data_IF_643967819520
#
_entry.id   IF_643967819520
#
_cell.length_a   1.000
_cell.length_b   1.000
_cell.length_c   1.000
_cell.angle_alpha   90.00
_cell.angle_beta   90.00
_cell.angle_gamma   90.00
#
_symmetry.space_group_name_H-M   'P 1'
#
loop_
_entity.id
_entity.type
_entity.pdbx_description
1 polymer ?
#
# COMPACT_ATOMS: atom_id res chain seq x y z
N UNK A 1 -9.50 -6.21 -8.16
CA UNK A 1 -10.11 -6.84 -7.24
C UNK A 1 -10.54 -6.13 -5.98
N UNK A 2 -11.66 -6.69 -5.41
CA UNK A 2 -12.36 -5.87 -3.74
C UNK A 2 -12.86 -7.35 -3.08
N UNK A 3 -12.22 -6.98 -2.01
CA UNK A 3 -11.87 -7.88 -0.52
C UNK A 3 -12.51 -7.32 0.43
N UNK A 4 -13.38 -7.91 1.21
CA UNK A 4 -13.98 -7.91 2.61
C UNK A 4 -13.48 -8.18 3.59
N UNK A 5 -12.86 -7.58 4.76
CA UNK A 5 -12.38 -8.07 5.78
C UNK A 5 -13.39 -7.24 7.30
N UNK A 6 -13.78 -8.57 7.98
CA UNK A 6 -14.81 -8.01 9.16
C UNK A 6 -13.94 -8.26 10.05
N UNK A 7 -13.37 -7.29 11.15
CA UNK A 7 -12.88 -7.31 12.53
C UNK A 7 -13.56 -7.85 13.37
N UNK A 8 -13.15 -8.68 14.50
CA UNK A 8 -13.60 -9.29 15.54
C UNK A 8 -14.20 -8.14 16.33
N UNK A 9 -15.17 -7.83 16.99
CA UNK A 9 -15.22 -7.59 18.43
C UNK A 9 -14.48 -7.20 19.64
N UNK A 10 -14.20 -5.73 19.96
CA UNK A 10 -13.03 -6.62 21.30
C UNK A 10 -14.04 -6.61 22.72
N UNK A 11 -13.48 -7.09 23.21
CA UNK A 11 -14.05 -7.17 24.74
C UNK A 11 -15.22 -5.94 24.96
N UNK A 12 -14.41 -4.78 25.04
CA UNK A 12 -15.20 -3.49 25.33
C UNK A 12 -16.38 -3.25 24.35
N UNK A 13 -16.38 -3.55 23.36
CA UNK A 13 -17.83 -3.71 22.62
C UNK A 13 -18.83 -4.50 22.39
N UNK A 14 -18.16 -5.40 23.10
CA UNK A 14 -19.42 -6.86 23.79
C UNK A 14 -19.45 -6.59 24.77
N UNK A 15 -19.30 -6.46 25.77
CA UNK A 15 -19.83 -5.32 27.48
C UNK A 15 -20.84 -4.46 27.01
N UNK A 16 -20.15 -3.29 26.03
CA UNK A 16 -20.93 -2.18 25.35
C UNK A 16 -22.50 -2.64 24.63
N UNK A 17 -22.73 -3.60 23.99
CA UNK A 17 -24.29 -4.23 23.79
C UNK A 17 -24.11 -3.90 22.02
N UNK A 18 -22.50 -3.56 21.59
CA UNK A 18 -21.98 -3.29 20.02
C UNK A 18 -22.93 -4.47 19.14
N UNK A 19 -22.58 -5.75 19.63
CA UNK A 19 -23.00 -6.91 18.76
C UNK A 19 -24.67 -7.12 18.56
N UNK A 20 -24.86 -6.47 17.60
CA UNK A 20 -26.56 -6.84 17.27
C UNK A 20 -26.50 -7.13 16.08
N UNK A 21 -25.77 -7.96 15.69
CA UNK A 21 -25.52 -9.06 14.14
C UNK A 21 -26.35 -7.96 13.16
N UNK A 22 -26.33 -6.51 12.85
CA UNK A 22 -25.65 -5.97 11.85
C UNK A 22 -25.05 -6.11 10.84
N UNK A 23 -24.50 -7.43 10.72
CA UNK A 23 -23.56 -7.78 9.67
C UNK A 23 -23.59 -9.00 9.86
N UNK A 24 -23.63 -9.76 8.83
CA UNK A 24 -24.16 -11.15 8.54
C UNK A 24 -23.36 -11.51 7.08
N UNK A 25 -22.29 -12.53 7.46
CA UNK A 25 -21.47 -13.13 6.14
C UNK A 25 -22.38 -14.17 5.58
N UNK A 26 -22.38 -14.36 4.20
CA UNK A 26 -22.85 -15.12 3.17
C UNK A 26 -21.77 -15.93 2.34
N UNK A 27 -21.18 -16.68 2.71
CA UNK A 27 -20.02 -17.73 1.91
C UNK A 27 -20.15 -17.55 0.47
N UNK A 28 -19.44 -17.27 0.01
CA UNK A 28 -17.94 -16.90 0.29
C UNK A 28 -17.67 -15.88 -0.01
N UNK A 29 -18.67 -14.68 -0.86
CA UNK A 29 -18.28 -13.68 -1.45
C UNK A 29 -19.27 -12.47 -0.96
N UNK A 30 -20.49 -12.96 0.06
CA UNK A 30 -21.24 -11.81 -0.15
C UNK A 30 -21.77 -11.21 1.74
N UNK A 31 -21.96 -10.05 1.43
CA UNK A 31 -22.49 -9.51 3.18
C UNK A 31 -23.86 -8.68 2.87
N UNK A 32 -24.67 -8.75 3.90
CA UNK A 32 -26.09 -8.69 4.33
C UNK A 32 -25.74 -8.03 5.58
N UNK A 33 -26.15 -6.28 5.19
CA UNK A 33 -26.20 -5.32 6.36
C UNK A 33 -27.83 -5.21 6.65
N UNK A 34 -27.56 -5.39 7.57
CA UNK A 34 -29.02 -4.89 8.67
C UNK A 34 -29.02 -3.87 9.71
N UNK A 35 -30.45 -3.27 9.67
CA UNK A 35 -30.34 -2.77 10.94
C UNK A 35 -30.44 -2.93 12.39
N UNK A 36 -29.79 -2.34 13.00
CA UNK A 36 -29.45 -2.62 14.34
C UNK A 36 -31.14 -3.25 15.19
N UNK A 37 -31.10 -3.88 16.00
CA UNK A 37 -32.47 -4.57 16.87
C UNK A 37 -32.42 -3.50 17.45
N UNK A 38 -33.81 -2.84 17.18
CA UNK A 38 -34.54 -1.81 17.46
C UNK A 38 -35.39 -2.60 19.24
N UNK A 39 -34.84 -1.97 20.27
CA UNK A 39 -36.09 -2.40 20.81
C UNK A 39 -37.66 -2.37 21.15
N UNK A 40 -38.20 -2.92 21.67
CA UNK A 40 -40.13 -2.93 21.16
C UNK A 40 -40.45 -1.69 21.39
N UNK A 41 -40.44 -1.22 22.03
CA UNK A 41 -39.99 0.17 22.75
C UNK A 41 -40.07 1.47 21.42
N UNK A 42 -39.05 1.22 20.88
CA UNK A 42 -38.58 2.74 19.90
C UNK A 42 -39.39 2.00 18.37
N UNK A 43 -39.57 0.77 18.62
CA UNK A 43 -40.79 0.34 17.10
C UNK A 43 -42.16 1.28 17.36
N UNK A 44 -42.59 1.51 18.66
CA UNK A 44 -44.03 2.07 18.77
C UNK A 44 -44.00 3.67 18.87
N UNK A 45 -42.86 4.03 18.74
CA UNK A 45 -42.95 5.75 19.08
C UNK A 45 -42.50 6.35 17.54
N UNK A 46 -42.14 5.71 16.39
CA UNK A 46 -41.89 5.93 15.04
C UNK A 46 -42.64 5.29 13.82
N UNK A 47 -43.76 6.31 13.94
CA UNK A 47 -44.96 5.63 12.64
C UNK A 47 -44.29 5.50 10.90
N UNK A 48 -42.76 5.78 11.05
CA UNK A 48 -42.60 6.00 9.41
C UNK A 48 -41.60 5.12 9.29
N UNK A 49 -41.20 4.11 9.92
CA UNK A 49 -39.82 3.27 9.54
C UNK A 49 -40.65 2.12 8.42
N UNK A 50 -40.55 2.24 7.20
CA UNK A 50 -40.42 0.69 6.47
C UNK A 50 -39.53 0.00 7.17
N UNK A 51 -40.01 -1.24 7.18
CA UNK A 51 -39.01 -2.27 7.58
C UNK A 51 -37.82 -1.92 6.53
N UNK A 52 -36.65 -1.44 7.19
CA UNK A 52 -35.38 -1.39 6.33
C UNK A 52 -35.06 -3.28 5.80
N UNK A 53 -35.19 -3.47 4.78
CA UNK A 53 -34.98 -4.84 4.49
C UNK A 53 -33.25 -4.76 4.42
N UNK A 54 -32.33 -5.33 4.95
CA UNK A 54 -31.17 -5.37 4.77
C UNK A 54 -30.57 -5.16 3.22
N UNK A 55 -29.16 -4.55 3.73
CA UNK A 55 -28.44 -4.78 2.14
C UNK A 55 -27.80 -5.31 1.44
N UNK A 56 -27.65 -6.22 0.87
CA UNK A 56 -26.97 -7.02 0.22
C UNK A 56 -25.56 -6.12 -0.81
N UNK A 57 -24.23 -6.92 -0.60
CA UNK A 57 -23.20 -6.59 -0.92
C UNK A 57 -21.90 -7.45 -1.40
N UNK A 58 -22.07 -7.84 -2.93
CA UNK A 58 -20.68 -8.72 -3.05
C UNK A 58 -19.54 -8.46 -3.49
N UNK A 59 -18.26 -9.01 -3.08
CA UNK A 59 -17.16 -8.98 -3.01
C UNK A 59 -16.22 -10.08 -3.59
N UNK A 60 -15.43 -9.96 -4.02
CA UNK A 60 -14.22 -11.35 -4.66
C UNK A 60 -14.05 -12.19 -3.74
N UNK A 61 -14.27 -11.78 -2.14
CA UNK A 61 -14.23 -12.86 -1.23
C UNK A 61 -14.63 -11.77 0.36
N UNK A 62 -15.34 -12.41 1.14
CA UNK A 62 -15.64 -12.01 2.06
C UNK A 62 -14.56 -12.76 2.99
N UNK A 63 -13.84 -12.25 4.47
CA UNK A 63 -13.03 -12.97 5.35
C UNK A 63 -13.93 -12.21 6.33
N UNK A 64 -14.24 -13.38 7.40
CA UNK A 64 -14.93 -12.63 8.83
C UNK A 64 -13.66 -12.82 9.94
N UNK A 65 -14.53 -12.52 11.18
CA UNK A 65 -13.85 -12.57 12.09
C UNK A 65 -12.87 -13.49 12.61
N UNK A 66 -12.58 -14.29 12.39
CA UNK A 66 -11.90 -15.62 12.39
C UNK A 66 -10.72 -15.90 11.35
N UNK A 67 -10.97 -15.15 10.71
CA UNK A 67 -9.97 -15.06 9.86
C UNK A 67 -8.24 -14.39 10.00
N UNK A 68 -7.34 -15.06 10.04
CA UNK A 68 -5.99 -15.11 10.07
C UNK A 68 -5.15 -13.83 9.04
N UNK A 69 -3.84 -13.25 9.54
CA UNK A 69 -3.29 -12.54 8.70
C UNK A 69 -3.01 -13.40 7.48
N UNK A 70 -2.29 -14.47 7.59
CA UNK A 70 -2.02 -15.59 6.77
C UNK A 70 -3.08 -15.83 5.55
N UNK A 71 -4.18 -16.04 5.93
CA UNK A 71 -5.25 -16.87 5.11
C UNK A 71 -5.62 -15.24 4.39
N UNK A 72 -5.48 -14.14 5.23
CA UNK A 72 -6.09 -13.13 4.26
C UNK A 72 -4.77 -12.37 3.04
N UNK A 73 -3.45 -12.64 3.60
CA UNK A 73 -2.05 -13.04 2.57
C UNK A 73 -2.82 -13.76 1.05
N UNK A 74 -2.88 -14.83 1.86
CA UNK A 74 -3.00 -15.82 0.79
C UNK A 74 -4.05 -15.75 -0.08
N UNK A 75 -5.00 -15.71 0.05
CA UNK A 75 -6.30 -15.06 -0.57
C UNK A 75 -6.26 -14.16 -1.17
N UNK A 76 -5.60 -13.33 -0.96
CA UNK A 76 -5.36 -11.60 -1.90
C UNK A 76 -4.51 -11.20 -2.22
N UNK A 77 -3.24 -11.19 -1.76
CA UNK A 77 -1.68 -10.26 -2.06
C UNK A 77 -0.95 -11.10 -2.73
N UNK A 78 -0.72 -12.65 -2.01
CA UNK A 78 -0.16 -13.29 -2.50
C UNK A 78 0.08 -13.27 -4.16
N UNK A 79 -0.84 -13.00 -4.82
CA UNK A 79 -1.19 -13.37 -6.72
C UNK A 79 -0.22 -12.00 -6.86
N UNK A 80 -0.23 -10.93 -6.63
CA UNK A 80 0.02 -9.97 -6.73
C UNK A 80 1.67 -9.29 -6.44
N UNK A 81 2.28 -10.17 -4.99
CA UNK A 81 3.80 -10.49 -5.40
C UNK A 81 4.07 -11.44 -5.88
N UNK A 82 3.93 -12.61 -6.65
CA UNK A 82 3.75 -13.31 -8.08
C UNK A 82 4.06 -12.22 -8.79
N UNK A 83 2.93 -11.84 -9.80
CA UNK A 83 2.91 -10.95 -10.95
C UNK A 83 4.01 -9.98 -10.77
N UNK A 84 4.26 -8.99 -9.33
CA UNK A 84 5.70 -8.49 -9.51
C UNK A 84 6.57 -9.10 -9.61
N UNK A 85 6.76 -9.83 -8.94
CA UNK A 85 8.13 -11.00 -9.43
C UNK A 85 8.25 -10.90 -10.65
N UNK A 86 7.18 -11.66 -11.68
CA UNK A 86 6.94 -11.75 -12.98
C UNK A 86 7.13 -10.00 -13.99
N UNK A 87 7.79 -9.58 -13.09
CA UNK A 87 7.49 -7.90 -13.98
C UNK A 87 6.56 -7.14 -14.18
N UNK A 88 5.58 -7.77 -13.36
CA UNK A 88 4.23 -6.67 -13.48
C UNK A 88 4.55 -5.81 -12.17
N UNK A 89 3.08 -4.50 -12.26
CA UNK A 89 3.14 -3.74 -11.29
C UNK A 89 2.06 -3.76 -10.39
N UNK A 90 1.92 -3.97 -9.23
CA UNK A 90 0.68 -4.29 -8.49
C UNK A 90 0.19 -3.26 -6.91
N UNK A 91 -0.45 -2.65 -7.23
CA UNK A 91 -1.17 -1.80 -5.82
C UNK A 91 -1.93 -2.53 -4.98
N UNK A 92 -2.34 -2.44 -4.07
CA UNK A 92 -3.12 -2.83 -2.68
C UNK A 92 -3.28 -2.23 -2.29
N UNK A 93 -4.10 -1.61 -1.20
CA UNK A 93 -4.55 -0.44 -0.46
C UNK A 93 -5.89 -0.50 0.31
N UNK A 94 -5.84 -1.04 1.58
CA UNK A 94 -6.79 -0.85 2.49
C UNK A 94 -7.42 0.39 2.38
N UNK A 95 -9.03 -0.14 3.08
CA UNK A 95 -9.90 1.45 2.86
C UNK A 95 -10.98 1.20 3.98
N UNK A 96 -11.51 1.84 4.73
CA UNK A 96 -12.55 1.86 5.55
C UNK A 96 -12.28 2.86 6.79
N UNK A 97 -13.40 2.91 7.84
CA UNK A 97 -13.41 4.18 8.93
C UNK A 97 -12.27 3.71 9.63
N UNK A 98 -11.84 4.82 10.79
CA UNK A 98 -11.47 4.59 11.96
C UNK A 98 -11.69 3.16 12.50
N UNK A 99 -10.71 2.50 13.34
CA UNK A 99 -10.77 1.20 14.01
C UNK A 99 -11.56 0.03 13.30
N UNK A 100 -11.58 0.23 11.95
CA UNK A 100 -11.76 -0.70 11.21
C UNK A 100 -10.89 -2.27 11.06
N UNK A 101 -9.62 -1.46 11.80
CA UNK A 101 -8.40 -2.78 11.39
C UNK A 101 -7.73 -2.44 9.99
N UNK A 102 -7.94 -1.46 9.67
CA UNK A 102 -6.81 -1.16 8.44
C UNK A 102 -5.59 -1.44 8.76
N UNK A 103 -4.79 -0.88 9.43
CA UNK A 103 -3.54 -0.91 9.90
C UNK A 103 -3.06 -2.25 10.65
N UNK A 104 -4.02 -3.24 11.03
CA UNK A 104 -3.83 -4.64 11.74
C UNK A 104 -4.00 -5.13 10.47
N UNK A 105 -4.66 -5.10 9.02
CA UNK A 105 -4.50 -5.41 7.86
C UNK A 105 -2.94 -4.92 6.92
N UNK A 106 -2.52 -4.14 7.58
CA UNK A 106 -1.57 -3.75 6.57
C UNK A 106 -0.79 -4.04 7.16
N UNK A 107 -0.14 -3.81 8.47
CA UNK A 107 1.64 -4.60 9.28
C UNK A 107 1.18 -5.63 10.02
N UNK A 108 0.03 -5.56 10.92
CA UNK A 108 -0.08 -6.68 11.65
C UNK A 108 0.53 -6.50 13.02
N UNK A 109 -0.11 -7.05 14.31
CA UNK A 109 0.80 -7.43 15.79
C UNK A 109 2.32 -8.13 15.39
N UNK A 110 3.36 -7.69 16.06
CA UNK A 110 4.33 -8.45 15.93
C UNK A 110 4.34 -10.28 16.01
N UNK A 111 3.20 -10.63 16.34
CA UNK A 111 2.85 -12.42 16.60
C UNK A 111 2.33 -12.44 15.28
N UNK A 112 1.85 -11.85 14.48
CA UNK A 112 0.95 -12.09 13.39
C UNK A 112 0.49 -11.22 12.28
N UNK A 113 1.87 -11.05 11.70
CA UNK A 113 2.44 -10.27 10.63
C UNK A 113 1.35 -10.11 9.39
N UNK A 114 0.63 -8.63 9.29
CA UNK A 114 -0.20 -8.27 8.27
C UNK A 114 0.54 -8.29 7.21
N UNK A 115 -0.30 -7.52 5.40
CA UNK A 115 0.04 -8.17 4.11
C UNK A 115 1.65 -7.20 3.89
N UNK A 116 1.78 -6.36 4.39
CA UNK A 116 3.32 -5.67 3.79
C UNK A 116 4.58 -6.26 4.30
N UNK A 117 4.40 -6.90 5.78
CA UNK A 117 5.65 -7.86 6.11
C UNK A 117 5.57 -9.24 5.36
N UNK A 118 4.54 -9.82 5.18
CA UNK A 118 4.28 -10.96 4.74
C UNK A 118 4.57 -11.13 2.69
N UNK A 119 4.30 -9.76 2.87
CA UNK A 119 4.76 -9.33 1.00
C UNK A 119 6.18 -9.26 0.99
N UNK A 120 6.86 -8.85 1.92
CA UNK A 120 8.70 -8.83 2.05
C UNK A 120 8.80 -9.99 2.08
N UNK A 121 8.59 -11.27 3.18
CA UNK A 121 9.12 -12.20 3.40
C UNK A 121 8.90 -13.49 2.38
N UNK A 122 7.55 -13.32 1.34
CA UNK A 122 7.49 -13.91 0.01
C UNK A 122 8.40 -13.20 -0.80
N UNK A 123 8.53 -11.67 -1.14
CA UNK A 123 9.90 -11.62 -2.20
C UNK A 123 11.09 -12.04 -2.10
N UNK A 124 11.22 -11.94 -0.96
CA UNK A 124 12.81 -12.54 -0.03
C UNK A 124 13.23 -13.90 -0.24
N UNK A 125 11.71 -14.65 -0.15
CA UNK A 125 11.99 -16.36 0.07
C UNK A 125 11.62 -16.81 -0.97
N UNK A 126 11.21 -16.45 -2.31
CA UNK A 126 10.98 -16.95 -3.49
C UNK A 126 12.39 -16.09 -4.45
N UNK A 127 12.61 -14.89 -4.35
CA UNK A 127 14.09 -14.57 -4.73
C UNK A 127 15.06 -15.45 -3.95
N UNK A 128 15.41 -15.98 -2.81
CA UNK A 128 16.32 -17.06 -2.34
C UNK A 128 17.89 -16.46 -2.87
N UNK A 129 18.45 -17.41 -3.23
CA UNK A 129 20.37 -16.69 -3.18
C UNK A 129 20.17 -15.96 -4.46
N UNK A 130 19.44 -15.87 -5.23
CA UNK A 130 19.23 -14.91 -6.63
C UNK A 130 19.28 -13.25 -6.45
N UNK A 131 19.48 -12.82 -4.85
CA UNK A 131 19.86 -11.28 -4.92
C UNK A 131 20.66 -10.75 -5.37
N UNK A 132 20.87 -9.47 -6.06
CA UNK A 132 21.85 -9.10 -6.22
C UNK A 132 22.37 -7.80 -5.46
N UNK A 133 23.00 -8.19 -4.69
CA UNK A 133 23.54 -7.06 -3.22
C UNK A 133 24.49 -5.83 -3.74
N UNK A 134 25.14 -5.72 -5.51
CA UNK A 134 25.73 -4.29 -6.06
C UNK A 134 24.50 -3.25 -5.90
N UNK A 135 24.88 -2.15 -5.40
CA UNK A 135 24.39 -0.69 -6.00
C UNK A 135 24.48 0.15 -6.95
N UNK A 136 25.20 -0.32 -8.00
CA UNK A 136 25.71 0.03 -9.10
C UNK A 136 24.51 0.35 -10.05
N UNK A 137 23.25 0.10 -9.92
CA UNK A 137 21.80 0.03 -10.67
C UNK A 137 20.74 0.20 -9.28
N UNK A 138 20.72 1.93 -9.74
CA UNK A 138 19.50 2.34 -8.76
C UNK A 138 17.75 2.73 -9.98
N UNK A 139 17.25 2.18 -8.90
CA UNK A 139 15.54 2.76 -10.17
C UNK A 139 15.30 4.47 -9.82
N UNK A 140 14.91 4.78 -11.10
CA UNK A 140 14.91 6.47 -11.32
C UNK A 140 13.43 6.40 -12.05
N UNK A 141 13.02 7.72 -11.29
CA UNK A 141 11.77 7.88 -11.59
C UNK A 141 10.60 6.76 -11.47
N UNK A 142 9.98 6.72 -12.55
CA UNK A 142 8.64 5.17 -12.77
C UNK A 142 8.96 4.36 -13.30
N UNK A 143 10.44 4.13 -13.96
CA UNK A 143 10.65 2.86 -15.08
C UNK A 143 11.86 2.85 -15.50
N UNK A 144 12.92 4.09 -15.26
CA UNK A 144 14.08 4.54 -15.43
C UNK A 144 14.81 3.49 -14.60
N UNK A 145 16.05 3.46 -14.65
CA UNK A 145 17.17 3.32 -14.01
C UNK A 145 18.35 4.42 -13.96
N UNK A 146 19.16 4.62 -13.36
CA UNK A 146 20.26 5.21 -12.88
C UNK A 146 21.63 3.70 -12.49
N UNK A 147 22.32 3.93 -13.66
CA UNK A 147 24.10 3.28 -13.45
C UNK A 147 24.60 4.45 -12.45
N UNK A 148 24.91 4.00 -11.28
CA UNK A 148 25.78 4.83 -10.11
C UNK A 148 27.56 4.96 -10.08
N UNK A 149 27.44 6.37 -10.07
CA UNK A 149 29.36 6.20 -10.22
C UNK A 149 29.84 5.32 -8.61
N UNK A 150 30.96 5.17 -8.30
CA UNK A 150 31.67 4.78 -6.99
C UNK A 150 31.48 5.19 -6.02
N UNK A 151 31.58 6.56 -6.43
CA UNK A 151 31.00 8.08 -5.00
C UNK A 151 29.67 7.67 -5.09
N UNK A 152 28.64 7.74 -5.49
CA UNK A 152 27.15 7.98 -5.61
C UNK A 152 26.98 6.58 -4.98
N UNK A 153 27.27 4.84 -5.14
CA UNK A 153 27.82 4.04 -4.52
C UNK A 153 27.65 4.09 -2.94
N UNK A 154 29.07 4.43 -2.86
CA UNK A 154 29.65 4.69 -1.50
C UNK A 154 28.53 5.57 -0.66
N UNK A 155 27.86 6.31 -1.35
CA UNK A 155 26.80 7.41 -0.15
C UNK A 155 25.63 6.66 0.05
N UNK A 156 25.11 6.06 -1.09
CA UNK A 156 23.77 4.62 -0.99
C UNK A 156 24.27 4.11 0.43
N UNK A 157 25.46 3.53 0.46
CA UNK A 157 25.83 2.84 1.38
C UNK A 157 25.89 3.08 2.78
N UNK A 158 26.56 4.89 2.51
CA UNK A 158 26.59 5.45 4.07
C UNK A 158 25.49 5.47 4.55
N UNK A 159 24.40 5.89 4.00
CA UNK A 159 22.89 6.22 3.80
C UNK A 159 22.14 5.18 4.44
N UNK A 160 22.31 3.74 4.18
CA UNK A 160 21.38 2.74 4.01
C UNK A 160 22.36 2.48 5.83
N UNK A 161 23.48 2.52 5.69
CA UNK A 161 24.18 2.03 7.23
C UNK A 161 23.81 2.75 8.18
N UNK A 162 23.51 4.55 8.22
CA UNK A 162 23.14 5.26 9.07
C UNK A 162 21.78 5.01 9.45
N UNK A 163 20.98 4.66 8.53
CA UNK A 163 19.75 4.40 8.71
C UNK A 163 19.29 3.01 9.29
N UNK A 164 20.10 1.84 8.95
CA UNK A 164 19.97 1.12 10.31
C UNK A 164 20.76 1.04 11.59
N UNK A 165 21.41 1.85 11.48
CA UNK A 165 22.12 2.23 12.80
C UNK A 165 21.48 3.07 13.94
N UNK A 166 20.32 4.15 13.27
CA UNK A 166 19.32 4.46 14.17
C UNK A 166 18.27 3.53 14.64
N UNK A 167 17.84 2.68 14.06
CA UNK A 167 17.34 1.31 14.65
C UNK A 167 17.88 0.85 15.70
N UNK A 168 19.02 0.59 15.44
CA UNK A 168 19.97 -0.34 16.80
C UNK A 168 20.39 0.85 18.16
N UNK A 169 20.19 2.16 17.70
CA UNK A 169 20.32 2.97 18.75
C UNK A 169 18.83 3.24 19.47
N UNK A 170 18.20 3.14 18.95
CA UNK A 170 16.27 3.17 19.18
C UNK A 170 15.88 1.68 20.00
N UNK A 171 16.47 0.81 19.64
CA UNK A 171 16.03 -0.47 20.27
C UNK A 171 16.62 -0.57 21.67
N UNK A 172 18.10 0.13 21.91
CA UNK A 172 18.89 0.29 23.42
C UNK A 172 18.00 0.93 24.22
N UNK A 173 17.39 2.48 23.58
CA UNK A 173 17.26 3.07 24.27
C UNK A 173 15.72 2.79 24.71
N UNK A 174 14.83 1.91 23.79
CA UNK A 174 13.56 1.21 24.58
C UNK A 174 13.75 0.34 25.79
N UNK A 175 14.43 -0.51 25.31
CA UNK A 175 15.46 -1.36 26.59
C UNK A 175 15.70 -0.77 27.74
N UNK A 176 16.31 0.50 27.96
CA UNK A 176 16.72 0.86 29.10
C UNK A 176 15.12 1.80 29.69
N UNK A 177 14.46 1.96 28.76
CA UNK A 177 12.93 2.63 29.43
C UNK A 177 11.92 1.82 30.12
N UNK A 178 12.22 0.32 29.59
CA UNK A 178 11.93 -0.65 30.17
C UNK A 178 12.50 -1.10 31.52
N UNK A 179 13.23 -0.97 31.92
CA UNK A 179 13.96 -1.01 33.15
C UNK A 179 13.61 -0.57 34.50
N UNK A 180 12.59 0.48 34.31
CA UNK A 180 11.62 1.29 35.76
C UNK A 180 10.08 0.91 35.53
N UNK A 181 9.60 0.23 34.73
CA UNK A 181 8.46 -0.06 35.03
C UNK A 181 8.27 -1.63 35.05
N UNK A 182 7.86 -2.24 36.31
CA UNK A 182 6.92 -3.49 36.97
C UNK A 182 6.08 -3.84 36.08
N UNK A 183 6.04 -4.20 35.07
CA UNK A 183 4.73 -5.25 34.70
C UNK A 183 5.14 -6.09 33.34
N UNK A 184 4.59 -7.41 33.34
CA UNK A 184 4.97 -8.20 32.53
C UNK A 184 6.34 -8.92 31.24
N UNK A 185 6.45 -10.05 31.66
CA UNK A 185 7.47 -10.70 31.23
C UNK A 185 7.81 -11.08 29.77
N UNK A 186 8.50 -10.28 29.05
CA UNK A 186 8.99 -10.95 27.78
C UNK A 186 8.54 -10.87 26.42
N UNK A 187 8.78 -10.00 25.85
CA UNK A 187 8.75 -9.44 24.41
C UNK A 187 9.82 -8.85 23.32
N UNK A 188 11.41 -9.62 23.54
CA UNK A 188 12.35 -9.30 23.52
C UNK A 188 12.88 -10.79 22.84
N UNK A 189 12.75 -11.45 22.12
CA UNK A 189 13.56 -12.58 21.44
C UNK A 189 12.34 -12.92 20.50
N UNK A 190 12.89 -13.52 19.58
CA UNK A 190 12.88 -14.22 17.98
C UNK A 190 11.58 -13.25 16.97
N UNK A 191 12.09 -12.53 16.01
CA UNK A 191 11.83 -12.24 14.70
C UNK A 191 11.78 -13.40 14.08
N UNK A 192 11.15 -14.79 14.25
CA UNK A 192 10.83 -15.94 13.59
C UNK A 192 10.50 -15.43 12.69
N UNK A 193 11.17 -15.79 11.44
CA UNK A 193 11.79 -15.69 9.73
C UNK A 193 9.64 -15.70 9.00
N UNK A 194 8.74 -14.66 8.77
CA UNK A 194 7.42 -14.68 8.86
C UNK A 194 7.31 -15.11 7.60
N UNK A 195 7.77 -15.64 6.62
CA UNK A 195 8.25 -16.65 5.62
C UNK A 195 8.13 -18.27 5.96
N UNK A 196 7.53 -19.17 6.17
CA UNK A 196 7.88 -20.70 6.20
C UNK A 196 7.86 -21.03 4.49
N UNK A 197 9.08 -22.07 5.23
CA UNK A 197 9.44 -22.62 3.41
C UNK A 197 8.18 -22.91 2.35
N UNK A 198 7.22 -23.02 2.60
CA UNK A 198 6.19 -23.63 2.13
C UNK A 198 5.25 -22.25 1.49
N UNK A 199 5.73 -21.17 1.83
CA UNK A 199 5.23 -19.83 1.12
C UNK A 199 6.35 -19.02 -0.10
N UNK A 200 6.91 -19.74 -0.46
CA UNK A 200 7.39 -19.50 -1.94
C UNK A 200 6.97 -19.61 -2.76
N UNK A 201 6.98 -18.38 -3.53
CA UNK A 201 6.72 -18.49 -5.15
C UNK A 201 7.80 -19.29 -6.19
N UNK A 202 7.30 -20.21 -7.11
CA UNK A 202 8.42 -20.59 -8.04
C UNK A 202 8.64 -19.78 -9.35
N UNK A 203 9.73 -19.29 -9.00
CA UNK A 203 10.06 -18.45 -10.23
C UNK A 203 10.96 -19.22 -11.63
N UNK A 204 9.98 -19.29 -12.65
CA UNK A 204 10.62 -19.58 -14.09
C UNK A 204 11.53 -18.35 -14.56
N UNK A 205 12.80 -18.40 -13.99
CA UNK A 205 13.99 -17.42 -14.95
C UNK A 205 14.88 -18.09 -14.82
N UNK A 206 15.91 -17.67 -16.20
CA UNK A 206 17.24 -17.71 -16.77
C UNK A 206 18.45 -18.14 -15.41
N UNK A 207 19.24 -19.15 -15.85
CA UNK A 207 20.21 -19.16 -14.68
C UNK A 207 21.21 -17.76 -13.85
N UNK A 208 21.17 -16.83 -14.91
CA UNK A 208 22.28 -15.75 -14.85
C UNK A 208 21.39 -14.31 -14.40
N UNK A 209 20.14 -14.56 -13.88
CA UNK A 209 19.07 -14.05 -13.51
C UNK A 209 19.15 -13.12 -12.09
N UNK A 210 19.33 -12.07 -11.48
CA UNK A 210 19.49 -11.93 -10.34
C UNK A 210 18.18 -10.76 -9.77
N UNK A 211 18.04 -10.05 -8.67
CA UNK A 211 16.82 -9.81 -8.32
C UNK A 211 17.54 -8.47 -7.41
N UNK A 212 17.32 -6.64 -7.67
CA UNK A 212 18.08 -6.08 -6.69
C UNK A 212 16.57 -5.29 -6.34
N UNK A 213 16.41 -4.97 -5.03
CA UNK A 213 15.27 -5.04 -4.32
C UNK A 213 15.41 -3.81 -3.64
N UNK A 214 14.53 -2.21 -4.22
CA UNK A 214 14.31 -1.27 -3.49
C UNK A 214 13.54 -0.73 -2.81
N UNK A 215 13.25 -0.34 -1.27
CA UNK A 215 12.17 0.23 -0.90
C UNK A 215 12.16 1.76 -0.81
N UNK A 216 10.99 2.20 -0.61
CA UNK A 216 10.53 3.58 -0.39
C UNK A 216 9.66 3.81 0.73
N UNK A 217 9.28 4.74 1.50
CA UNK A 217 8.25 4.88 2.40
C UNK A 217 7.79 6.00 2.49
N UNK A 218 6.80 6.56 1.82
CA UNK A 218 6.06 7.92 2.49
C UNK A 218 4.92 8.21 2.99
N UNK A 219 4.00 9.03 3.72
CA UNK A 219 3.24 9.57 3.95
C UNK A 219 2.72 10.75 3.28
N UNK A 220 1.20 10.52 3.12
CA UNK A 220 0.16 11.66 2.54
C UNK A 220 -0.34 12.25 3.75
N UNK A 221 -0.36 13.73 4.20
CA UNK A 221 -0.52 14.14 5.44
C UNK A 221 -0.85 15.92 4.91
N UNK A 222 -2.26 15.99 4.59
CA UNK A 222 -2.41 17.47 4.49
C UNK A 222 -2.16 17.78 3.20
N UNK A 223 -2.24 16.83 2.56
CA UNK A 223 -1.92 17.49 0.77
C UNK A 223 -0.68 17.22 0.50
N UNK A 224 0.66 17.14 1.67
CA UNK A 224 1.85 17.07 1.67
C UNK A 224 2.70 16.08 1.50
N UNK A 225 3.57 15.79 0.86
CA UNK A 225 3.95 14.01 0.57
C UNK A 225 5.38 14.43 1.79
N UNK A 226 5.56 13.39 2.47
CA UNK A 226 6.80 13.24 3.35
C UNK A 226 7.14 11.94 3.57
N UNK A 227 8.81 12.19 2.92
CA UNK A 227 9.69 10.73 3.31
C UNK A 227 10.03 10.15 4.95
N UNK A 228 9.68 8.86 4.74
CA UNK A 228 9.60 8.37 6.79
C UNK A 228 10.98 7.99 6.36
N UNK A 229 11.51 7.55 5.13
CA UNK A 229 13.04 7.38 5.72
C UNK A 229 13.88 8.24 5.90
N UNK A 230 13.78 9.57 5.96
CA UNK A 230 14.64 10.67 6.12
C UNK A 230 14.24 11.16 7.91
N UNK A 231 15.10 11.44 8.42
CA UNK A 231 15.61 11.47 9.73
C UNK A 231 14.84 13.38 9.69
N UNK A 232 13.89 13.93 10.45
CA UNK A 232 13.60 15.45 10.36
C UNK A 232 15.06 15.77 11.02
N UNK A 233 15.68 17.25 10.53
CA UNK A 233 16.75 17.66 11.18
C UNK A 233 16.52 18.06 12.32
N UNK A 234 17.66 17.85 13.45
CA UNK A 234 17.55 17.97 14.69
C UNK A 234 17.12 19.70 15.24
N UNK A 235 15.78 19.48 15.91
CA UNK A 235 15.38 20.76 15.93
C UNK A 235 13.93 21.62 14.95
N UNK A 236 14.25 20.81 13.71
CA UNK A 236 13.37 21.11 12.77
C UNK A 236 11.90 20.99 13.09
N UNK A 237 10.71 21.49 13.49
CA UNK A 237 9.31 21.68 13.28
C UNK A 237 9.07 20.21 12.82
N UNK A 238 8.69 20.22 11.43
CA UNK A 238 8.11 19.50 10.63
C UNK A 238 9.63 18.75 9.07
N UNK A 239 9.01 17.64 8.51
CA UNK A 239 9.73 17.23 6.99
C UNK A 239 9.42 18.20 5.93
N UNK A 240 10.64 18.31 5.23
CA UNK A 240 10.38 18.81 3.84
C UNK A 240 9.37 18.35 3.05
N UNK A 241 8.41 18.81 2.80
CA UNK A 241 7.42 18.31 1.66
C UNK A 241 8.20 18.26 0.40
N UNK A 242 7.75 16.75 -0.25
CA UNK A 242 8.10 16.77 -1.23
C UNK A 242 7.35 16.84 -2.57
N UNK A 243 8.32 17.24 -3.63
CA UNK A 243 7.17 17.43 -4.44
C UNK A 243 6.82 16.01 -5.83
N UNK A 244 5.56 15.79 -6.00
CA UNK A 244 5.07 15.11 -7.37
C UNK A 244 5.84 15.56 -8.23
N UNK A 245 6.04 15.42 -9.57
CA UNK A 245 6.36 15.57 -10.80
C UNK A 245 6.03 14.57 -11.40
N UNK A 246 5.61 14.77 -12.94
CA UNK A 246 5.92 13.75 -13.96
C UNK A 246 6.79 13.50 -14.85
N UNK A 247 6.86 12.28 -15.16
CA UNK A 247 8.45 11.79 -16.49
C UNK A 247 7.87 12.30 -17.59
N UNK A 248 8.62 12.32 -18.78
CA UNK A 248 8.20 12.33 -20.33
C UNK A 248 7.16 11.24 -20.53
N UNK A 249 6.80 10.82 -20.02
CA UNK A 249 5.51 9.77 -20.27
C UNK A 249 4.55 9.91 -19.43
N UNK A 250 4.50 10.80 -19.05
CA UNK A 250 3.04 11.59 -18.09
C UNK A 250 3.11 10.85 -16.93
N UNK A 251 3.38 9.39 -16.18
CA UNK A 251 3.78 9.34 -15.39
C UNK A 251 3.87 9.80 -14.19
N UNK A 252 3.34 9.76 -12.97
CA UNK A 252 3.33 10.65 -11.59
C UNK A 252 4.88 10.00 -11.16
N UNK A 253 5.71 10.53 -10.41
CA UNK A 253 6.66 10.35 -9.61
C UNK A 253 6.88 11.63 -8.70
N UNK A 254 7.52 11.06 -6.83
CA UNK A 254 7.80 12.20 -6.16
C UNK A 254 9.44 12.32 -6.21
N UNK A 255 9.70 13.62 -6.25
CA UNK A 255 11.10 14.14 -6.49
C UNK A 255 12.02 13.85 -5.34
N UNK A 256 13.15 13.55 -5.00
CA UNK A 256 14.07 13.08 -4.04
C UNK A 256 13.49 12.27 -3.32
N UNK A 257 12.57 11.20 -3.14
CA UNK A 257 11.76 10.70 -2.39
C UNK A 257 12.79 9.15 -2.81
N UNK A 258 13.67 8.92 -1.05
CA UNK A 258 14.58 8.03 -1.07
C UNK A 258 14.22 6.59 -0.97
N UNK A 259 15.34 6.00 -2.26
CA UNK A 259 15.00 4.54 -2.16
C UNK A 259 16.19 3.74 -1.46
N UNK A 260 15.67 2.96 -1.01
CA UNK A 260 16.83 2.35 -0.08
C UNK A 260 17.05 0.59 -0.53
N UNK A 261 18.18 -0.10 -1.14
CA UNK A 261 18.52 -1.45 -1.33
C UNK A 261 18.22 -2.05 -0.58
N UNK A 262 17.50 -3.23 -0.17
CA UNK A 262 17.58 -3.66 0.77
C UNK A 262 17.83 -5.36 0.60
N UNK A 263 18.35 -6.16 1.14
CA UNK A 263 19.18 -7.24 0.93
C UNK A 263 18.38 -8.69 1.62
N UNK A 264 17.48 -8.64 2.69
CA UNK A 264 16.55 -9.46 3.34
C UNK A 264 15.89 -9.03 3.95
N UNK A 265 14.70 -10.00 4.12
CA UNK A 265 13.28 -9.28 5.07
C UNK A 265 13.48 -9.27 5.89
N UNK A 266 14.77 -9.10 7.13
CA UNK A 266 14.83 -8.41 8.46
C UNK A 266 15.15 -6.90 7.96
N UNK A 267 15.70 -6.88 7.17
CA UNK A 267 15.99 -5.75 6.69
C UNK A 267 15.35 -4.25 5.96
N UNK A 268 14.66 -5.43 5.30
CA UNK A 268 13.35 -4.80 5.00
C UNK A 268 12.46 -4.14 5.92
N UNK A 269 12.18 -5.39 6.88
CA UNK A 269 11.33 -5.09 7.99
C UNK A 269 11.44 -4.26 8.78
N UNK A 270 13.25 -3.84 8.88
CA UNK A 270 13.55 -2.87 10.02
C UNK A 270 13.34 -1.44 9.39
N UNK A 271 13.08 -1.31 8.05
CA UNK A 271 12.64 -0.12 7.24
C UNK A 271 11.33 0.29 7.54
N UNK A 272 10.76 -0.69 7.49
CA UNK A 272 9.09 -0.55 7.60
C UNK A 272 8.87 -0.22 9.12
N UNK A 273 9.51 -0.19 10.23
CA UNK A 273 9.66 -0.20 11.93
C UNK A 273 9.65 1.36 11.90
N UNK A 274 11.21 1.53 11.44
CA UNK A 274 11.74 2.86 11.51
C UNK A 274 10.92 3.84 10.59
N UNK A 275 10.38 3.67 9.44
CA UNK A 275 9.49 4.17 9.03
C UNK A 275 8.22 4.73 9.62
N UNK A 276 7.44 3.70 10.26
CA UNK A 276 6.26 3.69 11.07
C UNK A 276 7.03 4.55 12.34
N UNK A 277 7.40 4.37 13.18
CA UNK A 277 8.15 5.03 13.79
C UNK A 277 8.31 6.76 13.97
N UNK A 278 8.91 7.28 12.54
CA UNK A 278 8.85 8.52 11.67
C UNK A 278 7.79 8.52 11.59
N UNK A 279 6.80 8.03 11.35
CA UNK A 279 5.28 8.50 10.97
C UNK A 279 4.44 8.92 12.42
N UNK A 280 4.68 8.22 13.49
CA UNK A 280 4.04 8.63 14.66
C UNK A 280 5.22 9.65 15.48
N UNK A 281 6.47 10.41 14.96
CA UNK A 281 7.09 10.91 15.85
C UNK A 281 6.34 12.72 15.48
N UNK A 282 5.97 12.74 14.03
CA UNK A 282 5.35 14.18 13.40
C UNK A 282 4.08 14.16 13.92
N UNK A 283 3.66 13.08 14.34
CA UNK A 283 2.27 13.42 15.16
C UNK A 283 2.53 14.40 16.58
N UNK A 284 1.84 15.05 17.06
CA UNK A 284 2.40 15.72 18.60
C UNK A 284 1.12 15.05 19.26
N UNK A 285 1.63 14.91 20.16
CA UNK A 285 1.14 14.17 22.26
C UNK A 285 -0.05 13.84 22.16
N UNK A 286 -1.29 14.58 20.89
CA UNK A 286 -2.74 14.29 21.18
C UNK A 286 -3.37 14.28 19.64
N UNK A 287 -3.05 13.49 19.32
CA UNK A 287 -3.56 12.87 17.68
C UNK A 287 -3.56 11.58 17.74
N UNK A 288 -4.81 10.84 17.60
CA UNK A 288 -4.62 9.50 17.53
C UNK A 288 -3.97 9.12 16.00
N UNK A 289 -3.21 8.12 16.39
CA UNK A 289 -2.50 7.38 15.13
C UNK A 289 -2.96 6.91 14.13
N UNK A 290 -2.62 7.04 12.78
CA UNK A 290 -2.23 6.33 11.89
C UNK A 290 -4.18 6.69 10.60
N UNK A 291 -4.86 6.97 11.41
CA UNK A 291 -6.02 7.71 10.74
C UNK A 291 -6.39 8.94 9.64
N UNK A 292 -5.13 9.32 10.24
CA UNK A 292 -5.01 10.88 9.74
C UNK A 292 -3.88 11.20 8.25
N UNK A 293 -3.24 10.64 8.15
CA UNK A 293 -2.16 10.20 6.94
C UNK A 293 -2.40 8.97 6.17
N UNK A 294 -1.99 8.92 4.76
CA UNK A 294 -1.91 7.63 4.02
C UNK A 294 -0.49 7.10 3.99
N UNK A 295 -0.70 6.02 4.77
CA UNK A 295 1.00 5.60 4.27
C UNK A 295 0.94 4.86 3.10
N UNK A 296 2.11 5.17 2.16
CA UNK A 296 2.32 4.56 1.32
C UNK A 296 3.99 3.94 0.91
N UNK A 297 4.33 2.87 1.03
CA UNK A 297 5.37 1.50 1.17
C UNK A 297 5.35 0.98 -0.34
N UNK A 298 6.42 1.49 -1.39
CA UNK A 298 6.46 0.89 -2.08
C UNK A 298 7.61 0.20 -2.49
N UNK A 299 7.67 -1.04 -3.10
CA UNK A 299 8.71 -2.06 -3.28
C UNK A 299 9.23 -2.41 -4.78
N UNK A 300 10.19 -2.17 -5.49
CA UNK A 300 10.70 -1.40 -6.14
C UNK A 300 12.03 -3.11 -6.90
N UNK A 301 11.30 -3.95 -7.77
CA UNK A 301 12.05 -5.17 -8.08
C UNK A 301 12.61 -4.80 -9.24
N UNK A 302 14.18 -5.11 -9.13
CA UNK A 302 14.85 -5.34 -10.48
C UNK A 302 15.08 -6.36 -10.96
N UNK A 303 14.79 -6.58 -12.20
CA UNK A 303 15.61 -8.14 -12.33
C UNK A 303 16.64 -7.75 -13.67
N UNK A 304 17.79 -8.03 -13.11
CA UNK A 304 18.76 -7.80 -13.70
C UNK A 304 19.58 -9.40 -14.30
N UNK A 305 20.40 -9.32 -15.61
CA UNK A 305 20.85 -10.43 -16.05
C UNK A 305 22.72 -9.98 -15.59
N UNK A 306 23.29 -11.08 -15.13
CA UNK A 306 24.53 -10.69 -14.57
C UNK A 306 25.39 -11.37 -15.41
N UNK A 307 25.72 -11.09 -16.47
CA UNK A 307 26.86 -11.71 -17.62
C UNK A 307 27.64 -10.69 -17.57
N UNK A 308 28.79 -10.37 -16.97
CA UNK A 308 29.44 -9.35 -17.03
C UNK A 308 28.97 -8.47 -16.47
N UNK A 309 28.50 -7.23 -17.69
CA UNK A 309 27.73 -5.72 -17.26
C UNK A 309 26.50 -6.51 -17.00
N UNK A 310 25.96 -5.47 -16.07
CA UNK A 310 24.61 -6.13 -15.24
C UNK A 310 23.73 -5.01 -16.31
N UNK A 311 22.77 -6.33 -16.87
CA UNK A 311 21.42 -5.26 -17.79
C UNK A 311 20.15 -5.33 -17.06
N UNK A 312 19.43 -4.88 -16.98
CA UNK A 312 17.92 -4.70 -15.92
C UNK A 312 17.46 -4.87 -17.15
N UNK A 313 16.55 -6.49 -17.36
CA UNK A 313 15.47 -6.33 -18.21
C UNK A 313 14.18 -5.60 -17.45
N UNK A 314 13.94 -5.87 -16.40
CA UNK A 314 12.42 -5.34 -15.94
C UNK A 314 12.24 -4.90 -14.69
N UNK A 315 11.76 -3.93 -14.32
CA UNK A 315 11.45 -2.83 -13.40
C UNK A 315 10.01 -3.25 -13.15
N UNK A 316 9.81 -3.91 -11.63
CA UNK A 316 8.11 -4.62 -10.84
C UNK A 316 8.22 -3.80 -9.89
N UNK A 317 6.71 -2.98 -9.46
CA UNK A 317 6.42 -2.44 -8.46
C UNK A 317 5.57 -3.10 -8.00
N UNK A 318 5.09 -3.11 -6.40
CA UNK A 318 4.38 -3.57 -5.56
C UNK A 318 4.40 -1.98 -4.59
N UNK A 319 3.18 -1.67 -4.67
CA UNK A 319 2.95 -0.57 -3.95
C UNK A 319 1.73 -1.02 -2.86
N UNK A 320 2.04 -1.20 -1.67
CA UNK A 320 0.75 -1.24 -0.54
C UNK A 320 0.40 -0.15 0.07
N UNK A 321 -0.75 -0.01 0.47
CA UNK A 321 -1.25 1.65 1.24
C UNK A 321 -1.62 1.31 2.07
N UNK A 322 -1.86 2.06 2.96
CA UNK A 322 -2.74 2.27 4.49
C UNK A 322 -3.42 3.53 4.56
N UNK A 323 -4.55 3.42 3.73
CA UNK A 323 -5.39 4.92 3.65
C UNK A 323 -6.04 5.02 4.96
N UNK A 324 -6.12 6.67 4.89
CA UNK A 324 -6.85 7.00 6.43
C UNK A 324 -8.04 6.32 6.47
N UNK A 325 -8.75 7.20 7.56
CA UNK A 325 -9.95 7.10 7.81
C UNK A 325 -10.88 7.56 6.92
N UNK A 326 -12.11 6.76 6.34
CA UNK A 326 -13.04 7.49 5.55
C UNK A 326 -14.32 8.06 6.17
N UNK A 327 -14.10 8.12 8.09
CA UNK A 327 -15.44 8.73 8.51
C UNK A 327 -15.35 10.58 8.19
N UNK A 328 -17.18 10.92 8.57
CA UNK A 328 -17.36 11.89 8.09
C UNK A 328 -16.75 12.76 9.69
N UNK A 329 -15.84 13.84 9.10
CA UNK A 329 -15.60 14.86 10.03
C UNK A 329 -16.77 15.24 11.29
N UNK A 330 -18.12 15.24 10.45
CA UNK A 330 -19.39 15.92 11.16
C UNK A 330 -19.55 15.26 12.64
N UNK A 331 -19.01 13.67 13.10
CA UNK A 331 -19.09 12.92 14.23
C UNK A 331 -17.58 13.52 15.04
N UNK A 332 -16.81 14.35 14.77
CA UNK A 332 -15.62 14.20 15.38
C UNK A 332 -15.31 15.46 15.84
N UNK A 333 -15.14 15.72 16.72
CA UNK A 333 -15.14 16.62 17.54
C UNK A 333 -14.63 17.76 17.35
N UNK A 334 -13.73 17.91 16.11
CA UNK A 334 -12.62 18.97 16.06
C UNK A 334 -12.47 20.15 16.04
N UNK A 335 -11.95 20.81 16.21
CA UNK A 335 -11.96 22.39 16.49
C UNK A 335 -10.83 22.95 15.72
N UNK A 336 -10.79 24.07 14.83
CA UNK A 336 -9.68 25.03 14.52
C UNK A 336 -8.82 24.22 13.52
N UNK A 337 -7.42 23.87 13.02
CA UNK A 337 -6.55 23.18 12.39
C UNK A 337 -6.85 21.74 12.29
N UNK A 338 -7.59 21.21 13.04
CA UNK A 338 -7.88 19.64 13.33
C UNK A 338 -9.43 19.18 12.14
N UNK A 339 -10.23 20.43 12.31
CA UNK A 339 -11.57 20.48 11.19
C UNK A 339 -10.96 20.46 9.72
N UNK A 340 -9.80 21.49 9.22
CA UNK A 340 -8.89 21.41 8.38
C UNK A 340 -8.40 20.71 7.81
N UNK A 341 -7.53 19.33 8.89
CA UNK A 341 -6.62 18.29 8.56
C UNK A 341 -7.68 17.12 8.08
N UNK A 342 -9.27 17.34 9.22
CA UNK A 342 -9.84 16.08 8.63
C UNK A 342 -10.62 16.45 7.39
N UNK A 343 -10.62 17.62 6.97
CA UNK A 343 -11.36 17.81 5.67
C UNK A 343 -10.62 17.64 4.55
N UNK A 344 -9.44 17.79 4.81
CA UNK A 344 -8.34 17.55 3.68
C UNK A 344 -8.17 16.41 3.53
N UNK A 345 -8.05 15.33 4.73
CA UNK A 345 -8.47 13.69 4.67
C UNK A 345 -9.38 13.18 3.93
N UNK A 346 -11.16 13.59 4.27
CA UNK A 346 -11.66 13.13 3.44
C UNK A 346 -11.97 13.80 1.95
N UNK A 347 -11.03 14.84 1.85
CA UNK A 347 -11.23 15.78 -0.12
C UNK A 347 -10.61 14.62 -0.87
N UNK A 348 -9.26 13.99 0.27
CA UNK A 348 -8.41 12.93 -1.17
C UNK A 348 -9.41 12.14 -1.13
N UNK A 349 -9.98 10.96 -0.12
CA UNK A 349 -10.73 10.14 -0.47
C UNK A 349 -12.42 10.00 -1.59
N UNK A 350 -12.40 11.17 -1.08
CA UNK A 350 -14.04 11.93 -2.17
C UNK A 350 -13.37 11.69 -3.49
N UNK A 351 -12.29 12.45 -3.78
CA UNK A 351 -11.61 12.43 -5.26
C UNK A 351 -11.16 11.27 -5.85
N UNK A 352 -10.75 10.12 -4.65
CA UNK A 352 -10.10 9.09 -5.07
C UNK A 352 -11.64 8.18 -5.55
N UNK A 353 -12.80 8.46 -5.08
CA UNK A 353 -14.28 8.02 -5.36
C UNK A 353 -14.80 9.13 -6.49
N UNK A 354 -14.19 10.10 -6.91
CA UNK A 354 -14.16 10.71 -8.02
C UNK A 354 -14.01 9.85 -9.35
N UNK A 355 -12.75 9.64 -9.04
CA UNK A 355 -11.68 8.77 -10.13
C UNK A 355 -12.04 7.90 -10.40
N UNK A 356 -12.51 6.88 -9.14
CA UNK A 356 -13.39 5.38 -9.86
C UNK A 356 -14.12 5.27 -10.22
N UNK A 357 -15.35 6.76 -10.57
CA UNK A 357 -16.50 6.33 -10.31
C UNK A 357 -16.17 6.90 -12.14
N UNK A 358 -15.88 8.29 -12.21
CA UNK A 358 -15.36 8.60 -13.61
C UNK A 358 -14.61 7.47 -14.40
N UNK A 359 -13.81 6.54 -13.78
CA UNK A 359 -13.19 5.42 -14.72
C UNK A 359 -14.48 4.33 -14.74
N UNK A 360 -15.24 3.84 -14.15
CA UNK A 360 -16.31 3.25 -14.52
C UNK A 360 -16.99 3.51 -15.03
N UNK A 361 -17.46 4.85 -15.49
CA UNK A 361 -18.30 5.01 -16.28
C UNK A 361 -17.61 5.59 -18.06
N UNK A 362 -16.05 5.73 -17.84
CA UNK A 362 -15.74 6.05 -19.14
C UNK A 362 -15.67 4.16 -19.70
N UNK A 363 -15.85 2.92 -19.13
CA UNK A 363 -15.60 1.88 -19.53
C UNK A 363 -16.86 1.31 -20.00
N UNK A 364 -18.11 2.07 -19.93
CA UNK A 364 -19.66 1.82 -20.06
C UNK A 364 -19.72 2.95 -21.65
N UNK A 365 -19.15 4.27 -21.38
CA UNK A 365 -19.53 5.11 -22.22
C UNK A 365 -19.18 4.79 -23.47
N UNK A 366 -19.61 5.86 -24.59
CA UNK A 366 -18.65 5.75 -25.79
C UNK A 366 -18.05 6.90 -25.92
N UNK A 367 -18.66 7.89 -25.11
CA UNK A 367 -17.58 8.94 -24.79
C UNK A 367 -16.58 8.78 -23.29
N UNK A 368 -14.83 8.82 -23.50
CA UNK A 368 -14.05 8.66 -22.58
C UNK A 368 -14.15 10.22 -22.03
N UNK A 369 -14.65 10.74 -20.50
CA UNK A 369 -14.71 11.76 -19.90
C UNK A 369 -13.44 12.07 -19.00
N UNK A 370 -12.83 13.14 -18.75
CA UNK A 370 -11.46 13.49 -17.86
C UNK A 370 -12.18 12.83 -16.34
N UNK A 371 -10.74 11.97 -16.14
CA UNK A 371 -10.71 11.39 -14.71
C UNK A 371 -9.82 12.38 -14.16
N UNK A 372 -10.06 12.48 -12.60
CA UNK A 372 -9.76 14.03 -11.66
C UNK A 372 -8.96 13.39 -11.33
N UNK A 373 -7.85 12.92 -11.41
CA UNK A 373 -6.62 12.23 -10.68
C UNK A 373 -5.68 13.73 -10.14
N UNK A 374 -5.27 14.60 -11.24
CA UNK A 374 -4.85 15.84 -10.24
C UNK A 374 -5.26 16.52 -9.31
N UNK A 375 -6.61 16.22 -8.83
CA UNK A 375 -7.28 16.67 -7.67
C UNK A 375 -6.90 16.53 -6.08
N UNK A 376 -6.11 15.48 -5.94
CA UNK A 376 -5.35 14.69 -4.97
C UNK A 376 -4.19 14.65 -4.92
N UNK A 377 -3.06 14.67 -4.47
CA UNK A 377 -2.05 14.09 -4.35
C UNK A 377 -2.15 12.54 -4.34
N UNK A 378 -2.60 11.79 -3.59
CA UNK A 378 -2.87 10.54 -3.17
C UNK A 378 -3.40 10.01 -4.63
N UNK A 379 -4.69 10.66 -5.54
CA UNK A 379 -4.93 10.26 -6.96
C UNK A 379 -3.93 10.27 -7.64
N UNK A 380 -3.01 11.43 -8.06
CA UNK A 380 -2.23 11.75 -8.87
C UNK A 380 -1.17 10.73 -8.86
N UNK A 381 -0.95 10.61 -7.34
CA UNK A 381 0.13 9.10 -7.00
C UNK A 381 -0.45 8.14 -7.73
N UNK A 382 -1.18 7.53 -7.51
CA UNK A 382 -1.93 6.37 -7.42
C UNK A 382 -2.66 6.21 -9.16
N UNK A 383 -2.44 7.08 -10.21
CA UNK A 383 -2.65 7.69 -11.03
C UNK A 383 -2.58 5.97 -12.34
N UNK A 384 -0.81 5.82 -12.49
CA UNK A 384 -0.47 4.66 -13.14
C UNK A 384 -0.99 3.55 -12.77
N UNK A 385 -1.21 3.16 -11.61
CA UNK A 385 -2.37 1.86 -11.22
C UNK A 385 -3.59 1.98 -12.07
N UNK A 386 -4.12 2.67 -12.09
CA UNK A 386 -5.24 2.43 -12.61
C UNK A 386 -5.63 2.87 -14.31
N UNK A 387 -4.96 3.66 -14.72
CA UNK A 387 -4.24 3.94 -16.14
C UNK A 387 -4.02 2.72 -17.25
N UNK A 388 -3.62 1.62 -16.60
CA UNK A 388 -3.75 0.06 -17.50
C UNK A 388 -1.84 0.08 -17.06
N UNK A 389 -1.36 0.55 -16.36
CA UNK A 389 0.27 -0.49 -16.21
C UNK A 389 0.37 -1.34 -15.36
N UNK A 390 -0.73 -1.48 -14.30
CA UNK A 390 -0.50 -2.64 -13.25
C UNK A 390 -1.96 -3.34 -12.79
N UNK A 391 -1.70 -4.24 -11.57
CA UNK A 391 -2.75 -4.95 -11.11
C UNK A 391 -3.82 -4.16 -10.12
N UNK A 392 -4.55 -3.52 -9.97
CA UNK A 392 -5.08 -2.60 -8.48
C UNK A 392 -6.06 -4.02 -7.68
N UNK A 393 -6.08 -3.56 -6.07
CA UNK A 393 -6.41 -4.63 -4.87
C UNK A 393 -7.06 -3.71 -4.08
N UNK A 394 -8.23 -3.75 -3.83
CA UNK A 394 -8.37 -3.04 -2.43
C UNK A 394 -9.20 -3.83 -1.43
N UNK A 395 -8.80 -3.80 -0.61
CA UNK A 395 -9.15 -4.69 1.21
C UNK A 395 -10.05 -3.64 2.02
N UNK A 396 -11.32 -4.05 1.59
CA UNK A 396 -12.06 -2.98 2.76
C UNK A 396 -12.19 -3.58 4.06
N UNK A 397 -12.07 -2.76 5.12
CA UNK A 397 -11.91 -2.76 6.45
C UNK A 397 -13.34 -2.60 7.10
N UNK A 398 -13.69 -3.56 7.87
CA UNK A 398 -15.57 -2.99 8.29
C UNK A 398 -15.26 -3.37 9.71
N UNK A 399 -15.85 -2.43 10.65
CA UNK A 399 -16.37 -2.55 11.70
C UNK A 399 -17.95 -3.41 11.73
N UNK A 400 -17.72 -4.04 12.74
CA UNK A 400 -19.58 -4.56 13.03
C UNK A 400 -20.11 -3.65 14.12
N UNK A 401 -19.90 -2.95 15.04
CA UNK A 401 -20.79 -2.22 15.93
C UNK A 401 -22.02 -1.36 15.60
N UNK A 402 -23.00 -1.91 15.88
CA UNK A 402 -24.16 -0.99 15.82
C UNK A 402 -23.91 0.81 15.62
N UNK A 403 -23.21 1.34 16.11
CA UNK A 403 -22.82 2.83 16.30
C UNK A 403 -22.28 3.26 15.05
N UNK A 404 -22.23 2.47 14.27
CA UNK A 404 -20.94 2.48 13.19
C UNK A 404 -21.50 2.08 11.92
N UNK A 405 -22.96 1.23 12.41
CA UNK A 405 -23.59 0.86 11.23
C UNK A 405 -23.68 1.92 10.08
N UNK A 406 -23.73 3.36 9.78
CA UNK A 406 -24.09 4.41 8.73
C UNK A 406 -22.36 4.65 8.16
N UNK A 407 -21.46 4.27 8.70
CA UNK A 407 -20.07 4.62 7.99
C UNK A 407 -19.85 3.11 7.60
N UNK A 408 -20.10 2.45 7.84
CA UNK A 408 -19.58 1.02 7.51
C UNK A 408 -20.77 0.63 6.05
N UNK A 409 -22.00 1.34 6.15
CA UNK A 409 -22.81 1.41 4.97
C UNK A 409 -22.08 2.48 3.69
N UNK A 410 -21.55 3.61 4.36
CA UNK A 410 -20.74 4.41 3.09
C UNK A 410 -19.43 3.52 2.80
N UNK A 411 -18.97 3.13 3.54
CA UNK A 411 -17.98 2.24 3.10
C UNK A 411 -18.43 1.18 2.07
N UNK A 412 -19.24 0.27 2.38
CA UNK A 412 -19.46 -0.73 1.28
C UNK A 412 -19.99 -0.01 -0.16
N UNK A 413 -21.33 0.66 -0.08
CA UNK A 413 -21.35 1.48 -1.00
C UNK A 413 -20.37 2.05 -2.11
N UNK A 414 -19.79 2.80 -1.24
CA UNK A 414 -18.05 3.38 -2.33
C UNK A 414 -17.64 1.96 -2.97
N UNK A 415 -17.22 0.74 -1.80
CA UNK A 415 -16.41 -0.58 -2.69
C UNK A 415 -17.38 -1.33 -3.53
N UNK A 416 -18.61 -1.08 -3.85
CA UNK A 416 -19.58 -1.89 -4.86
C UNK A 416 -19.46 -1.18 -6.26
N UNK A 417 -18.84 0.39 -5.74
CA UNK A 417 -18.87 1.39 -7.18
C UNK A 417 -17.22 1.03 -7.51
N UNK A 418 -16.21 0.65 -6.86
CA UNK A 418 -14.92 0.19 -6.88
C UNK A 418 -15.16 -1.46 -7.87
N UNK A 419 -15.46 -2.35 -7.18
CA UNK A 419 -15.20 -3.70 -7.25
C UNK A 419 -15.81 -3.42 -9.33
N UNK A 420 -16.87 -2.66 -9.65
CA UNK A 420 -17.09 -2.65 -11.17
C UNK A 420 -16.17 -2.20 -12.09
N UNK A 421 -15.38 -1.25 -11.34
CA UNK A 421 -13.73 -0.92 -12.53
C UNK A 421 -12.86 -1.91 -12.81
N UNK A 422 -12.78 -2.52 -14.16
CA UNK A 422 -11.72 -3.08 -14.81
C UNK A 422 -10.54 -2.53 -14.90
N UNK A 423 -9.43 -2.78 -14.36
CA UNK A 423 -8.23 -2.05 -14.98
C UNK A 423 -7.63 -2.44 -16.35
N UNK A 424 -8.12 -2.35 -17.46
CA UNK A 424 -7.36 -2.35 -18.89
C UNK A 424 -6.15 -2.32 -18.97
N UNK A 425 -5.95 -3.46 -19.26
CA UNK A 425 -3.85 -3.61 -19.66
C UNK A 425 -3.81 -2.86 -21.00
N UNK A 426 -3.14 -2.65 -21.36
CA UNK A 426 -3.10 -2.54 -22.35
C UNK A 426 -1.75 -3.56 -22.68
N UNK A 427 -1.78 -4.31 -23.62
CA UNK A 427 -0.96 -5.57 -24.06
C UNK A 427 0.41 -4.68 -24.84
N UNK A 428 1.76 -4.80 -23.69
CA UNK A 428 2.96 -4.35 -24.48
C UNK A 428 3.15 -4.69 -26.23
N UNK A 429 2.89 -3.85 -26.69
CA UNK A 429 3.32 -4.21 -28.31
C UNK A 429 4.97 -5.17 -28.30
N UNK A 430 5.11 -6.00 -28.98
CA UNK A 430 6.38 -6.69 -29.17
C UNK A 430 7.36 -5.47 -29.04
N UNK A 431 8.13 -5.50 -28.15
CA UNK A 431 9.26 -4.54 -28.59
C UNK A 431 10.41 -5.02 -30.14
N UNK A 432 9.86 -4.57 -30.96
CA UNK A 432 10.51 -4.94 -32.07
C UNK A 432 12.47 -4.32 -32.15
N UNK A 433 13.04 -5.02 -31.62
CA UNK A 433 14.56 -4.79 -31.46
C UNK A 433 14.57 -3.31 -32.44
N UNK A 434 14.94 -2.49 -32.03
CA UNK A 434 15.74 -1.77 -32.84
C UNK A 434 16.96 -2.08 -32.89
N UNK A 435 17.44 -2.47 -34.56
CA UNK A 435 18.63 -2.95 -35.10
C UNK A 435 19.60 -1.21 -34.79
N UNK A 436 20.31 -1.45 -34.08
CA UNK A 436 21.61 -0.45 -34.11
C UNK A 436 21.54 0.31 -35.30
N UNK A 437 21.81 1.46 -35.00
CA UNK A 437 22.06 2.23 -36.88
C UNK A 437 23.14 2.08 -36.88
N UNK A 438 23.59 1.19 -37.62
CA UNK A 438 24.73 0.86 -38.20
C UNK A 438 25.08 0.01 -39.42
N UNK A 439 24.39 0.09 -40.47
CA UNK A 439 24.50 -0.67 -41.85
C UNK A 439 23.30 -0.11 -42.34
N UNK A 440 23.31 1.39 -43.01
CA UNK A 440 23.11 2.11 -43.88
C UNK A 440 24.27 2.50 -44.70
N UNK A 441 25.58 2.19 -44.44
CA UNK A 441 26.31 2.97 -45.14
C UNK A 441 27.33 2.41 -46.33
N UNK A 442 27.11 0.75 -46.27
CA UNK A 442 27.03 -0.23 -47.74
C UNK A 442 26.24 -0.47 -48.73
N UNK A 443 25.22 -0.57 -48.89
CA UNK A 443 24.41 -0.59 -50.44
C UNK A 443 24.47 0.87 -51.30
N UNK A 444 25.16 1.92 -51.01
CA UNK A 444 24.78 3.26 -51.88
C UNK A 444 26.47 3.12 -53.02
N UNK A 445 27.26 2.12 -53.19
CA UNK A 445 28.49 2.53 -53.69
C UNK A 445 28.27 1.45 -54.48
N UNK A 446 27.23 0.45 -54.90
CA UNK A 446 27.05 -0.73 -56.19
C UNK A 446 25.61 -0.18 -57.11
N UNK A 447 25.54 1.11 -57.12
CA UNK A 447 24.80 1.54 -58.15
C UNK A 447 25.47 2.76 -59.01
N UNK A 448 26.53 3.06 -59.11
CA UNK A 448 27.29 3.88 -59.83
C UNK A 448 28.65 3.78 -61.14
N UNK A 449 28.17 2.07 -61.26
CA UNK A 449 28.79 1.30 -62.28
C UNK A 449 28.04 0.48 -62.76
N UNK A 450 27.07 0.72 -63.75
CA UNK A 450 26.50 0.16 -65.01
C UNK A 450 25.81 1.05 -66.41
#
# INVERSE_FOLDING_TARGET
KVFLRVRPFTSAEQTSGESQDCVTIEPPDTVLLKPPNLSALARLSSEKFLPQTGQRFQFSSVHGPQTSQKELFDGTVRDLVKDVLDGGRSLVFTYGVTNSGKTFTFLGPDSDAGILPRSLGVIFSSIGEKIFTGMCIKPHRCREFSKLSWEQQAEEALFKRSLLRQFKENEKNMNLLNMTSQTHPDTSTMMETFAAPEDKISLNVETNTKFSIWVSFCEIYNENIHDLLEVAPNGAPRRIALRLSQDVKGNAFVKDLRWVQVSSTEEACKVVKLGRKNQSFSSTRLNQLSSRSHSLFSIRVLRIEDIGTPRVHTISELCVCDLAGSERCAKTQNKGERLKEAGNINTSLLILGKCINALRHNQQAKLVQHVPFRESKLTHYLQSFFCGQGKACMIVNINQCASMLDETLNVLKFSAVAQKVVVLSCRPLPIMLQTSSGEVTRNAERKALL
#
